data_IF_082391019689
#
_entry.id   IF_082391019689
#
_cell.length_a   1.000
_cell.length_b   1.000
_cell.length_c   1.000
_cell.angle_alpha   90.00
_cell.angle_beta   90.00
_cell.angle_gamma   90.00
#
_symmetry.space_group_name_H-M   'P 1'
#
loop_
_entity.id
_entity.type
_entity.pdbx_description
1 polymer ?
#
# COMPACT_ATOMS: atom_id res chain seq x y z
N UNK A 1 -1.36 -5.46 39.71
CA UNK A 1 -0.19 -5.22 38.94
C UNK A 1 -0.51 -4.65 38.05
N UNK A 2 -1.15 -2.98 38.11
CA UNK A 2 -1.32 -2.22 36.75
C UNK A 2 0.41 -2.09 36.05
N UNK A 3 0.47 -2.48 34.64
CA UNK A 3 1.49 -2.40 34.07
C UNK A 3 1.32 -0.79 33.54
N UNK A 4 2.64 0.19 33.38
CA UNK A 4 2.75 1.14 33.50
C UNK A 4 2.07 1.49 32.01
N UNK A 5 0.85 2.13 32.19
CA UNK A 5 0.48 2.78 30.38
C UNK A 5 1.42 4.28 30.79
N UNK A 6 2.69 3.61 30.23
CA UNK A 6 3.46 4.36 29.81
C UNK A 6 3.35 5.54 28.95
N UNK A 7 2.86 6.76 29.06
CA UNK A 7 2.62 7.91 28.14
C UNK A 7 3.85 7.72 27.25
N UNK A 8 4.30 6.77 26.50
CA UNK A 8 4.79 7.04 24.95
C UNK A 8 3.85 7.70 24.09
N UNK A 9 3.77 8.54 24.66
CA UNK A 9 3.71 9.99 23.83
C UNK A 9 4.52 10.15 22.78
N UNK A 10 5.07 10.12 21.83
CA UNK A 10 5.77 10.11 21.00
C UNK A 10 5.15 9.19 19.58
N UNK A 11 4.31 9.66 19.11
CA UNK A 11 4.19 9.16 17.94
C UNK A 11 5.08 8.81 16.87
N UNK A 12 6.14 7.72 17.26
CA UNK A 12 7.20 7.57 16.62
C UNK A 12 7.66 7.74 15.16
N UNK A 13 6.69 6.87 14.53
CA UNK A 13 6.97 6.82 13.17
C UNK A 13 5.65 7.75 12.26
N UNK A 14 5.19 8.15 13.06
CA UNK A 14 3.71 8.98 12.61
C UNK A 14 2.52 8.15 12.11
N UNK A 15 2.17 7.71 12.98
CA UNK A 15 1.08 6.67 12.60
C UNK A 15 -0.14 7.05 11.70
N UNK A 16 -0.42 8.12 11.92
CA UNK A 16 -1.07 8.95 11.33
C UNK A 16 -1.12 9.45 9.44
N UNK A 17 -0.03 8.88 9.44
CA UNK A 17 0.60 8.76 7.99
C UNK A 17 0.27 7.50 7.13
N UNK A 18 -0.68 6.42 8.05
CA UNK A 18 -0.29 5.28 8.02
C UNK A 18 -1.94 4.52 7.41
N UNK A 19 -2.24 4.25 6.13
CA UNK A 19 -3.65 3.53 6.28
C UNK A 19 -3.47 2.28 6.02
N UNK A 20 -4.44 1.20 6.74
CA UNK A 20 -4.83 0.24 6.27
C UNK A 20 -5.64 -0.18 5.36
N UNK A 21 -5.17 -1.01 4.24
CA UNK A 21 -6.39 -0.78 3.26
C UNK A 21 -6.67 -2.87 3.25
N UNK A 22 -7.57 -2.97 3.32
CA UNK A 22 -8.39 -4.10 2.95
C UNK A 22 -8.83 -4.53 1.59
N UNK A 23 -8.21 -4.50 0.66
CA UNK A 23 -8.78 -5.32 -0.54
C UNK A 23 -10.05 -6.28 -0.75
N UNK A 24 -11.17 -6.33 -0.94
CA UNK A 24 -12.23 -7.78 -1.13
C UNK A 24 -12.25 -8.53 0.34
N UNK A 25 -12.01 -8.02 1.63
CA UNK A 25 -12.53 -8.34 2.83
C UNK A 25 -13.64 -9.47 2.58
N UNK A 26 -13.81 -10.91 2.65
CA UNK A 26 -14.76 -11.70 2.64
C UNK A 26 -15.88 -11.49 4.09
N UNK A 27 -14.89 -11.94 5.01
CA UNK A 27 -14.96 -12.12 6.45
C UNK A 27 -15.29 -10.76 7.50
N UNK A 28 -16.26 -10.44 7.62
CA UNK A 28 -16.69 -9.16 8.24
C UNK A 28 -16.28 -9.25 9.54
N UNK A 29 -16.22 -10.56 10.37
CA UNK A 29 -15.18 -10.30 12.05
C UNK A 29 -14.02 -10.05 11.60
N UNK A 30 -13.16 -10.47 10.48
CA UNK A 30 -11.56 -10.08 10.62
C UNK A 30 -11.12 -8.61 10.16
N UNK A 31 -12.54 -8.11 9.87
CA UNK A 31 -12.44 -6.08 9.57
C UNK A 31 -12.51 -5.63 10.87
N UNK A 32 -13.59 -6.98 11.82
CA UNK A 32 -13.66 -5.98 13.37
C UNK A 32 -12.28 -6.30 13.77
N UNK A 33 -11.74 -7.37 14.34
CA UNK A 33 -10.53 -7.83 14.61
C UNK A 33 -9.59 -7.15 13.67
N UNK A 34 -9.19 -6.38 12.74
CA UNK A 34 -8.23 -5.82 12.73
C UNK A 34 -8.62 -4.11 13.11
N UNK A 35 -9.85 -3.67 12.71
CA UNK A 35 -10.59 -2.49 13.83
C UNK A 35 -9.31 -2.22 15.15
N UNK A 36 -9.69 -3.55 16.10
CA UNK A 36 -9.30 -3.69 17.15
C UNK A 36 -7.63 -3.90 17.20
N UNK A 37 -6.82 -4.33 16.25
CA UNK A 37 -5.92 -4.49 16.10
C UNK A 37 -5.29 -2.65 16.01
N UNK A 38 -6.19 -1.83 14.97
CA UNK A 38 -5.30 -0.96 14.94
C UNK A 38 -5.89 -0.04 16.19
N UNK A 39 -6.76 0.33 17.05
CA UNK A 39 -7.21 0.60 18.06
C UNK A 39 -5.64 0.72 18.84
N UNK A 40 -5.52 -0.83 18.97
CA UNK A 40 -4.15 -1.52 20.26
C UNK A 40 -2.56 -0.62 19.85
N UNK A 41 -3.36 -0.49 18.71
CA UNK A 41 -1.54 -0.03 18.16
C UNK A 41 -1.54 1.70 17.60
N UNK A 42 -2.60 1.85 18.12
CA UNK A 42 -2.81 3.23 17.79
C UNK A 42 -2.80 4.16 16.08
N UNK A 43 -2.85 3.47 15.29
CA UNK A 43 -3.30 3.79 13.87
C UNK A 43 -5.13 3.52 13.80
N UNK A 44 -5.57 4.55 12.79
CA UNK A 44 -6.91 4.90 12.89
C UNK A 44 -7.65 5.15 11.56
N UNK A 45 -6.82 5.11 10.39
CA UNK A 45 -7.09 4.95 8.68
C UNK A 45 -7.72 3.79 8.39
N UNK A 46 -8.69 3.70 8.14
CA UNK A 46 -9.27 1.99 7.70
C UNK A 46 -9.59 2.79 6.28
N UNK A 47 -9.18 1.61 5.29
CA UNK A 47 -10.08 1.78 3.90
C UNK A 47 -10.11 0.30 3.21
N UNK A 48 -11.44 0.19 2.61
CA UNK A 48 -12.08 -0.86 2.35
C UNK A 48 -12.57 -0.92 1.02
N UNK A 49 -11.81 -1.72 0.50
CA UNK A 49 -12.11 -1.67 -1.05
C UNK A 49 -12.82 -2.92 -1.42
N UNK A 50 -14.50 -2.54 -2.27
CA UNK A 50 -14.95 -3.51 -2.93
C UNK A 50 -15.57 -4.15 -1.79
N UNK A 51 -15.84 -3.56 -0.22
CA UNK A 51 -17.01 -3.58 0.81
C UNK A 51 -18.06 -2.93 0.78
N UNK A 52 -19.31 -2.79 0.50
CA UNK A 52 -20.51 -1.85 0.42
C UNK A 52 -20.74 -1.22 1.83
N UNK A 53 -21.09 -2.30 2.82
CA UNK A 53 -21.32 -2.10 4.20
C UNK A 53 -20.94 -2.97 4.89
N UNK A 54 -20.32 -2.61 6.52
CA UNK A 54 -20.37 -3.51 7.56
C UNK A 54 -21.65 -4.46 7.68
N UNK A 55 -21.39 -5.84 8.16
CA UNK A 55 -22.35 -6.21 8.76
C UNK A 55 -22.05 -6.33 10.28
N UNK A 56 -23.14 -6.43 10.95
CA UNK A 56 -23.05 -6.86 12.54
C UNK A 56 -21.98 -7.68 12.91
N UNK A 57 -21.14 -8.48 12.38
CA UNK A 57 -20.09 -9.41 13.04
C UNK A 57 -19.04 -8.66 13.05
N UNK A 58 -18.67 -7.64 11.96
CA UNK A 58 -17.45 -6.75 12.10
C UNK A 58 -17.43 -5.90 13.64
N UNK A 59 -19.08 -5.46 14.31
CA UNK A 59 -18.98 -4.31 15.29
C UNK A 59 -19.06 -5.13 16.70
N UNK A 60 -19.43 -6.72 15.92
CA UNK A 60 -19.37 -7.82 17.68
C UNK A 60 -17.76 -8.04 17.86
N UNK A 61 -17.02 -8.31 16.72
CA UNK A 61 -15.38 -8.51 16.81
C UNK A 61 -14.38 -7.19 17.10
N UNK A 62 -14.98 -6.09 16.57
CA UNK A 62 -14.70 -4.52 17.20
C UNK A 62 -14.03 -4.31 18.72
N UNK A 63 -15.00 -4.85 19.10
CA UNK A 63 -14.74 -4.67 20.88
C UNK A 63 -13.99 -3.37 21.60
N UNK A 64 -14.88 -2.37 21.81
CA UNK A 64 -14.33 -1.34 22.27
C UNK A 64 -13.51 -0.47 20.78
N UNK A 65 -13.64 -0.97 19.96
CA UNK A 65 -12.80 -0.38 18.40
C UNK A 65 -13.61 0.17 17.56
N UNK A 66 -14.95 0.31 17.93
CA UNK A 66 -16.39 0.93 16.86
C UNK A 66 -15.74 1.90 16.11
N UNK A 67 -15.43 2.62 16.45
CA UNK A 67 -14.73 4.27 16.48
C UNK A 67 -13.90 3.95 15.37
N UNK A 68 -12.83 2.99 15.15
CA UNK A 68 -12.44 3.36 13.80
C UNK A 68 -13.16 2.29 12.35
N UNK A 69 -13.82 1.21 12.81
CA UNK A 69 -15.03 1.30 11.73
C UNK A 69 -16.02 2.44 11.41
N UNK A 70 -16.39 2.88 12.35
CA UNK A 70 -17.26 4.28 12.06
C UNK A 70 -16.46 5.38 11.08
N UNK A 71 -15.27 5.29 11.50
CA UNK A 71 -14.42 6.30 10.68
C UNK A 71 -14.11 5.71 9.00
N UNK A 72 -14.56 4.22 9.27
CA UNK A 72 -13.85 3.22 8.35
C UNK A 72 -14.30 4.11 6.44
N UNK A 73 -13.33 4.13 5.67
CA UNK A 73 -14.03 4.76 4.23
C UNK A 73 -13.95 4.13 3.37
N UNK A 74 -14.57 3.87 2.67
CA UNK A 74 -15.10 2.75 1.55
C UNK A 74 -14.85 3.55 0.44
N UNK A 75 -14.27 2.64 -0.64
CA UNK A 75 -13.78 2.37 -1.83
C UNK A 75 -14.22 1.73 -3.05
N UNK A 76 -15.01 2.24 -4.61
CA UNK A 76 -14.93 1.14 -5.28
C UNK A 76 -13.60 -0.21 -5.54
N UNK A 77 -12.54 1.08 -5.60
CA UNK A 77 -11.53 -0.24 -6.40
C UNK A 77 -10.44 0.22 -5.44
N UNK A 78 -9.01 -0.04 -6.12
CA UNK A 78 -7.72 0.18 -5.11
C UNK A 78 -7.07 1.64 -5.42
N UNK A 79 -7.64 1.97 -6.94
CA UNK A 79 -6.84 3.11 -7.74
C UNK A 79 -7.33 4.26 -6.62
N UNK A 80 -8.79 4.03 -6.75
CA UNK A 80 -9.37 5.22 -5.40
C UNK A 80 -9.11 5.01 -4.05
N UNK A 81 -8.29 4.42 -3.54
CA UNK A 81 -8.33 3.99 -2.13
C UNK A 81 -6.58 4.02 -2.17
N UNK A 82 -6.53 4.14 -2.93
CA UNK A 82 -4.77 4.53 -2.90
C UNK A 82 -4.59 5.81 -3.28
N UNK A 83 -4.81 6.69 -4.48
CA UNK A 83 -4.85 7.85 -5.32
C UNK A 83 -3.99 8.97 -4.39
N UNK A 84 -4.44 9.26 -3.22
CA UNK A 84 -3.92 10.13 -2.03
C UNK A 84 -2.32 9.80 -1.23
N UNK A 85 -2.06 8.25 -1.64
CA UNK A 85 -0.83 8.14 -0.79
C UNK A 85 0.56 8.16 -1.65
N UNK A 86 1.44 8.29 -1.35
CA UNK A 86 2.87 8.46 -2.09
C UNK A 86 3.21 6.96 -2.13
N UNK A 87 3.25 5.72 -1.42
CA UNK A 87 4.33 4.66 -0.90
C UNK A 87 2.84 3.33 -0.81
N UNK A 88 3.13 2.25 -1.27
CA UNK A 88 2.16 1.71 -0.62
C UNK A 88 2.91 0.32 -0.38
N UNK A 89 2.59 -0.51 0.23
CA UNK A 89 3.42 -1.58 1.18
C UNK A 89 2.48 -2.61 0.72
N UNK A 90 2.59 -3.97 0.22
CA UNK A 90 1.24 -5.15 -0.16
C UNK A 90 2.36 -6.28 0.67
N UNK A 91 1.13 -6.76 1.46
CA UNK A 91 1.64 -7.59 2.43
C UNK A 91 1.40 -9.22 1.31
N UNK A 92 1.98 -10.04 1.36
CA UNK A 92 1.56 -11.56 0.27
C UNK A 92 2.09 -12.96 1.31
N UNK A 93 1.61 -13.46 1.49
CA UNK A 93 1.82 -14.82 1.90
C UNK A 93 2.30 -15.69 0.46
N UNK A 94 2.50 -15.70 -0.88
CA UNK A 94 2.80 -15.91 -2.07
C UNK A 94 4.01 -15.59 -2.98
N UNK A 95 5.25 -16.09 -3.00
CA UNK A 95 6.22 -15.81 -3.91
C UNK A 95 5.90 -15.84 -4.95
N UNK A 96 5.40 -14.97 -5.86
CA UNK A 96 5.45 -15.08 -7.51
C UNK A 96 6.56 -14.48 -7.94
N UNK A 97 7.66 -15.25 -8.87
CA UNK A 97 8.34 -14.76 -9.76
C UNK A 97 8.75 -13.64 -10.69
N UNK A 98 7.24 -12.78 -10.67
CA UNK A 98 6.84 -11.61 -11.25
C UNK A 98 7.50 -10.47 -10.56
N UNK A 99 7.22 -10.61 -8.73
CA UNK A 99 7.45 -9.29 -8.14
C UNK A 99 8.61 -9.69 -7.23
N UNK A 100 9.49 -8.46 -6.67
CA UNK A 100 10.69 -8.68 -6.16
C UNK A 100 9.77 -8.35 -4.47
N UNK A 101 9.71 -9.36 -3.85
CA UNK A 101 9.45 -9.64 -2.46
C UNK A 101 10.38 -10.01 -1.48
N UNK A 102 10.24 -8.72 -0.28
CA UNK A 102 11.63 -8.57 0.41
C UNK A 102 10.83 -9.19 1.51
N UNK A 103 12.05 -9.23 2.71
CA UNK A 103 11.44 -9.95 4.09
C UNK A 103 10.99 -8.99 4.69
N UNK A 104 10.24 -9.56 5.86
CA UNK A 104 9.63 -8.17 7.22
C UNK A 104 10.11 -7.34 7.90
N UNK A 105 11.48 -7.80 7.91
CA UNK A 105 12.05 -7.10 8.49
C UNK A 105 12.90 -5.75 7.51
N UNK A 106 13.05 -6.45 6.48
CA UNK A 106 13.77 -5.10 5.02
C UNK A 106 12.28 -3.95 5.49
N UNK A 107 11.01 -4.63 5.18
CA UNK A 107 9.81 -3.97 4.62
C UNK A 107 9.69 -2.95 6.06
N UNK A 108 9.65 -3.16 7.38
CA UNK A 108 9.42 -2.81 8.67
C UNK A 108 10.82 -1.62 8.39
N UNK A 109 11.83 -1.62 8.33
CA UNK A 109 12.65 -0.61 8.60
C UNK A 109 12.85 0.59 6.99
N UNK A 110 12.34 -0.32 5.81
CA UNK A 110 11.92 0.89 5.00
C UNK A 110 11.28 1.83 5.31
N UNK A 111 9.92 0.96 6.30
CA UNK A 111 8.73 1.65 7.00
C UNK A 111 9.41 2.67 7.47
N UNK A 112 10.25 2.51 8.32
CA UNK A 112 10.92 3.38 9.33
C UNK A 112 11.26 4.66 8.93
N UNK A 113 12.47 4.90 7.45
CA UNK A 113 13.22 5.32 7.03
C UNK A 113 12.17 5.96 6.18
N UNK A 114 11.09 5.79 5.52
CA UNK A 114 10.70 5.97 4.56
C UNK A 114 10.03 8.20 5.26
N UNK A 115 9.77 8.86 4.04
CA UNK A 115 9.81 10.15 4.36
C UNK A 115 8.52 10.54 5.24
N UNK A 116 8.79 11.68 6.45
CA UNK A 116 7.94 11.73 7.51
C UNK A 116 6.56 12.46 7.15
N UNK A 117 7.26 13.00 5.69
CA UNK A 117 5.81 14.00 5.21
C UNK A 117 4.98 12.52 4.41
N UNK A 118 5.25 11.39 4.19
CA UNK A 118 4.95 10.67 3.40
C UNK A 118 3.67 9.71 3.84
N UNK A 119 2.51 9.82 2.55
CA UNK A 119 1.33 9.23 3.27
C UNK A 119 1.75 7.53 3.07
N UNK A 120 1.21 6.55 3.46
CA UNK A 120 1.69 5.17 3.33
C UNK A 120 0.56 4.26 3.50
N UNK A 121 0.11 3.36 2.34
CA UNK A 121 -1.08 2.26 2.42
C UNK A 121 0.04 0.93 2.97
N UNK A 122 -0.46 0.31 3.65
CA UNK A 122 -0.13 -1.29 4.01
C UNK A 122 -1.42 -1.84 3.78
N UNK A 123 -1.12 -2.36 2.80
CA UNK A 123 -2.31 -3.05 1.47
C UNK A 123 -2.40 -4.85 1.43
N UNK A 124 -3.15 -5.31 2.14
CA UNK A 124 -3.60 -6.66 2.86
C UNK A 124 -4.80 -7.16 1.81
N UNK A 125 -4.29 -8.44 1.40
CA UNK A 125 -5.57 -9.05 0.27
C UNK A 125 -6.55 -9.76 0.90
N UNK A 126 -7.62 -10.42 0.12
CA UNK A 126 -8.38 -11.12 0.55
C UNK A 126 -8.15 -12.56 1.04
N UNK A 127 -8.56 -13.40 2.02
CA UNK A 127 -8.75 -14.05 2.84
C UNK A 127 -8.05 -15.54 2.08
N UNK A 128 -9.05 -15.56 1.07
CA UNK A 128 -9.02 -16.62 -0.12
C UNK A 128 -8.00 -16.53 -0.88
N UNK A 129 -8.09 -15.56 -1.76
CA UNK A 129 -6.99 -15.54 -2.79
C UNK A 129 -5.96 -14.76 -2.85
N UNK A 130 -6.03 -13.97 -1.59
CA UNK A 130 -4.82 -12.63 -1.27
C UNK A 130 -4.76 -11.72 -2.44
N UNK A 131 -4.45 -11.21 -2.54
CA UNK A 131 -3.88 -9.92 -3.21
C UNK A 131 -3.87 -10.71 -4.48
N UNK A 132 -4.15 -9.63 -6.16
CA UNK A 132 -4.05 -10.00 -7.34
C UNK A 132 -2.81 -9.31 -8.03
N UNK A 133 -2.03 -10.18 -9.19
CA UNK A 133 -1.08 -9.56 -9.70
C UNK A 133 -1.42 -8.26 -10.02
N UNK A 134 -2.34 -7.57 -10.31
CA UNK A 134 -2.58 -6.10 -10.54
C UNK A 134 -2.46 -5.38 -9.14
N UNK A 135 -2.56 -5.92 -8.08
CA UNK A 135 -2.76 -5.35 -6.98
C UNK A 135 -1.85 -4.71 -6.52
N UNK A 136 -0.85 -6.19 -6.41
CA UNK A 136 0.71 -6.31 -6.30
C UNK A 136 1.91 -5.55 -7.14
N UNK A 137 0.75 -5.57 -8.81
CA UNK A 137 2.02 -4.21 -9.51
C UNK A 137 2.02 -3.03 -9.13
N UNK A 138 0.40 -2.75 -8.37
CA UNK A 138 0.51 -1.26 -8.15
C UNK A 138 1.13 -0.66 -7.06
N UNK A 139 1.65 -1.71 -6.17
CA UNK A 139 2.67 -1.17 -4.82
C UNK A 139 4.21 -0.95 -5.15
N UNK A 140 4.26 -0.30 -4.53
CA UNK A 140 6.08 -0.06 -4.38
C UNK A 140 6.71 -0.85 -3.81
N UNK A 141 6.35 -1.21 -2.89
CA UNK A 141 7.14 -2.65 -2.21
C UNK A 141 6.15 -3.96 -2.17
N UNK A 142 6.33 -4.95 -2.06
CA UNK A 142 5.27 -6.02 -1.56
C UNK A 142 6.97 -6.94 -0.42
N UNK A 143 6.10 -7.37 0.58
CA UNK A 143 6.87 -8.19 1.06
C UNK A 143 5.58 -9.49 1.98
N UNK A 144 6.71 -9.98 2.62
CA UNK A 144 6.08 -11.27 3.24
C UNK A 144 6.23 -11.38 5.04
N UNK A 145 5.70 -11.59 5.72
CA UNK A 145 5.59 -12.23 7.00
C UNK A 145 6.29 -13.33 6.94
N UNK A 146 7.33 -13.98 7.91
CA UNK A 146 8.05 -14.78 8.13
C UNK A 146 7.06 -15.92 8.75
N UNK A 147 7.20 -17.03 8.22
CA UNK A 147 6.21 -18.25 8.64
C UNK A 147 7.73 -19.62 8.98
N UNK A 148 7.12 -20.31 9.95
CA UNK A 148 8.12 -21.30 10.34
C UNK A 148 7.99 -22.85 9.67
N UNK A 149 6.96 -22.88 8.70
CA UNK A 149 6.98 -24.08 7.53
C UNK A 149 6.00 -23.22 6.94
N UNK A 150 6.02 -23.85 5.31
CA UNK A 150 4.65 -24.15 4.19
C UNK A 150 3.34 -23.97 5.25
N UNK A 151 2.90 -23.13 5.70
CA UNK A 151 1.65 -23.15 6.28
C UNK A 151 0.42 -22.39 5.44
N UNK A 152 -0.77 -22.24 5.58
CA UNK A 152 -1.33 -21.21 4.58
C UNK A 152 -1.04 -20.33 5.53
N UNK A 153 -1.39 -19.29 4.79
CA UNK A 153 -1.55 -17.63 4.79
C UNK A 153 -1.85 -17.46 6.60
N UNK A 154 -1.04 -16.38 7.15
CA UNK A 154 -1.84 -15.93 8.42
C UNK A 154 -3.14 -15.80 8.14
N UNK A 155 -3.82 -15.70 9.28
CA UNK A 155 -5.11 -15.05 8.84
C UNK A 155 -5.25 -13.08 8.61
N UNK A 156 -6.34 -12.63 8.09
CA UNK A 156 -6.03 -11.38 7.38
C UNK A 156 -5.85 -10.49 8.67
N UNK A 157 -6.45 -10.74 9.70
CA UNK A 157 -6.12 -9.56 11.32
C UNK A 157 -5.02 -10.17 11.93
N UNK A 158 -4.06 -11.55 11.77
CA UNK A 158 -3.26 -11.56 11.84
C UNK A 158 -1.97 -11.13 11.57
N UNK A 159 -2.42 -11.39 10.21
CA UNK A 159 -1.34 -10.71 9.22
C UNK A 159 -0.69 -8.96 9.83
N UNK A 160 -2.35 -8.11 9.67
CA UNK A 160 -2.69 -6.76 10.21
C UNK A 160 -2.14 -6.49 11.28
N UNK A 161 -2.45 -7.37 12.70
CA UNK A 161 -1.53 -7.14 13.88
C UNK A 161 -0.38 -6.99 13.77
N UNK A 162 0.41 -8.15 13.41
CA UNK A 162 1.69 -8.68 13.16
C UNK A 162 2.47 -7.19 12.37
N UNK A 163 1.90 -6.74 11.17
CA UNK A 163 2.46 -5.23 10.96
C UNK A 163 2.56 -3.94 11.67
N UNK A 164 1.01 -4.03 12.02
CA UNK A 164 0.82 -2.84 13.00
C UNK A 164 1.50 -3.16 14.01
N UNK A 165 1.82 -3.80 15.26
CA UNK A 165 2.26 -4.12 16.64
C UNK A 165 4.02 -4.12 16.15
N UNK A 166 4.80 -4.78 14.59
CA UNK A 166 5.87 -4.36 14.50
C UNK A 166 6.20 -2.86 14.40
N UNK A 167 5.43 -2.00 13.90
CA UNK A 167 5.50 -0.57 13.24
C UNK A 167 5.72 -0.12 14.81
N UNK A 168 4.56 -0.14 15.27
CA UNK A 168 4.25 0.47 16.97
C UNK A 168 5.31 0.29 17.76
N UNK A 169 6.00 -1.08 17.92
CA UNK A 169 7.23 -1.62 18.59
C UNK A 169 8.44 -0.47 18.19
N UNK A 170 8.60 0.15 16.92
CA UNK A 170 9.80 0.97 16.60
C UNK A 170 9.95 1.67 17.79
N UNK A 171 11.59 2.05 18.22
CA UNK A 171 11.80 3.13 19.10
C UNK A 171 11.75 4.44 18.71
N UNK A 172 10.86 4.90 17.43
CA UNK A 172 10.76 5.77 16.96
C UNK A 172 11.47 6.16 15.72
N UNK A 173 11.01 7.34 14.88
CA UNK A 173 11.54 7.65 13.34
C UNK A 173 13.29 7.37 13.23
N UNK A 174 14.21 6.75 12.18
CA UNK A 174 15.12 7.05 11.85
C UNK A 174 15.61 8.29 11.70
N UNK A 175 16.59 9.77 12.03
CA UNK A 175 17.14 10.63 12.03
C UNK A 175 17.40 10.53 10.41
N UNK A 176 16.30 11.13 9.82
CA UNK A 176 15.99 11.55 7.85
C UNK A 176 16.37 13.17 7.85
N UNK A 177 17.60 12.99 6.99
CA UNK A 177 17.92 14.46 6.24
C UNK A 177 16.45 14.47 5.68
N UNK A 178 16.09 15.94 5.47
CA UNK A 178 14.74 16.28 4.53
C UNK A 178 15.35 15.04 2.91
N UNK A 179 14.46 14.47 2.82
CA UNK A 179 14.14 13.87 1.21
C UNK A 179 13.24 14.32 0.56
N UNK A 180 13.19 14.57 -0.68
CA UNK A 180 11.96 14.81 -1.27
C UNK A 180 10.74 13.52 -1.39
N UNK A 181 9.45 14.30 -0.99
CA UNK A 181 8.55 13.39 -1.16
C UNK A 181 8.32 12.87 -2.44
N UNK A 182 7.97 11.33 -2.45
CA UNK A 182 7.53 10.79 -3.40
C UNK A 182 6.20 11.32 -4.12
N UNK A 183 6.08 10.93 -5.39
CA UNK A 183 4.77 11.45 -6.18
C UNK A 183 3.48 10.80 -5.38
N UNK A 184 2.10 11.39 -5.37
CA UNK A 184 1.13 10.77 -4.91
C UNK A 184 1.07 9.68 -6.09
N UNK A 185 0.18 8.96 -5.70
CA UNK A 185 -0.07 7.34 -6.97
C UNK A 185 -0.57 8.21 -7.68
N UNK A 186 -1.84 8.67 -7.58
CA UNK A 186 -2.37 9.23 -8.67
C UNK A 186 -1.43 10.39 -9.65
N UNK A 187 -0.61 11.10 -9.41
CA UNK A 187 0.17 11.08 -9.97
C UNK A 187 1.02 10.77 -11.01
N UNK A 188 1.42 9.77 -10.26
CA UNK A 188 2.32 8.38 -11.24
C UNK A 188 1.61 7.37 -11.64
N UNK A 189 0.08 7.75 -11.70
CA UNK A 189 -0.90 6.82 -12.94
C UNK A 189 -0.84 7.87 -14.13
N UNK A 190 -0.81 9.79 -13.72
CA UNK A 190 -1.03 10.52 -14.74
C UNK A 190 0.19 10.42 -15.68
N UNK A 191 1.22 9.83 -14.81
CA UNK A 191 3.06 9.77 -15.39
C UNK A 191 2.84 8.48 -16.55
N UNK A 192 2.31 7.30 -16.22
CA UNK A 192 2.02 6.36 -16.58
C UNK A 192 0.94 6.15 -17.82
N UNK A 193 0.26 6.60 -17.19
CA UNK A 193 -0.68 6.95 -18.58
C UNK A 193 0.00 7.94 -19.91
N UNK A 194 0.49 8.79 -19.74
CA UNK A 194 1.21 9.53 -20.69
C UNK A 194 2.33 8.95 -21.07
N UNK A 195 2.91 7.80 -20.74
CA UNK A 195 4.10 7.01 -21.51
C UNK A 195 3.25 5.69 -22.10
N UNK A 196 1.99 5.38 -21.83
CA UNK A 196 1.58 4.66 -22.45
C UNK A 196 1.08 4.60 -24.10
N UNK A 197 0.44 6.26 -23.47
CA UNK A 197 -0.09 6.77 -24.76
C UNK A 197 0.77 7.41 -25.71
N UNK A 198 2.00 7.52 -25.15
CA UNK A 198 3.21 7.68 -26.50
C UNK A 198 3.72 6.22 -27.02
N UNK A 199 3.84 5.37 -26.19
CA UNK A 199 4.13 4.00 -27.04
C UNK A 199 3.02 3.38 -28.04
N UNK A 200 1.76 4.00 -27.63
CA UNK A 200 0.49 3.49 -28.62
C UNK A 200 0.96 4.27 -29.49
N UNK A 201 1.54 5.69 -29.64
CA UNK A 201 1.58 6.70 -31.09
C UNK A 201 3.00 6.24 -31.64
N UNK A 202 4.05 5.55 -30.69
CA UNK A 202 4.90 5.24 -31.62
C UNK A 202 4.59 4.06 -32.74
N UNK A 203 3.55 3.52 -32.11
CA UNK A 203 3.25 2.02 -32.47
C UNK A 203 3.79 0.92 -31.73
N UNK A 204 5.17 0.77 -30.88
CA UNK A 204 5.07 -0.15 -29.86
C UNK A 204 4.24 -0.63 -29.74
N UNK A 205 3.64 -0.24 -28.97
CA UNK A 205 2.09 -1.00 -28.23
C UNK A 205 1.04 -1.20 -29.08
N UNK A 206 0.82 -2.34 -29.83
CA UNK A 206 -0.37 -2.66 -30.80
C UNK A 206 -0.85 -3.64 -30.31
N UNK A 207 -2.10 -4.09 -31.47
CA UNK A 207 -2.66 -5.21 -30.32
C UNK A 207 -2.33 -5.96 -29.37
N UNK A 208 -1.82 -7.19 -30.48
CA UNK A 208 -1.19 -8.11 -29.83
C UNK A 208 -0.77 -7.87 -28.49
N UNK A 209 0.27 -6.60 -27.79
CA UNK A 209 1.60 -6.90 -27.05
C UNK A 209 1.07 -5.71 -25.58
N UNK A 210 -0.28 -5.13 -26.18
CA UNK A 210 -1.04 -3.97 -25.59
C UNK A 210 -0.76 -4.66 -23.82
N UNK A 211 -1.66 -5.56 -23.52
CA UNK A 211 -2.11 -6.08 -22.05
C UNK A 211 -0.66 -6.39 -21.64
N UNK A 212 0.47 -6.81 -22.08
CA UNK A 212 1.71 -7.43 -21.61
C UNK A 212 2.69 -5.49 -21.14
N UNK A 213 2.80 -4.92 -22.39
CA UNK A 213 3.91 -3.63 -22.51
C UNK A 213 2.82 -2.52 -21.07
N UNK A 214 1.62 -2.88 -20.90
CA UNK A 214 1.10 -2.10 -19.99
C UNK A 214 1.35 -2.56 -18.24
N UNK A 215 1.06 -3.47 -18.55
CA UNK A 215 1.71 -4.23 -17.55
C UNK A 215 3.08 -4.41 -16.82
N UNK A 216 4.00 -4.35 -17.75
CA UNK A 216 5.37 -4.36 -17.44
C UNK A 216 5.89 -2.80 -17.13
N UNK A 217 5.02 -1.73 -17.71
CA UNK A 217 5.17 -0.24 -17.28
C UNK A 217 4.42 0.26 -16.12
N UNK A 218 3.51 -0.76 -15.63
CA UNK A 218 2.76 -0.18 -14.66
C UNK A 218 3.97 -1.11 -13.43
N UNK A 219 4.08 -1.82 -13.56
CA UNK A 219 5.35 -2.46 -12.71
C UNK A 219 6.37 -1.85 -12.49
N UNK A 220 7.03 -1.68 -13.25
CA UNK A 220 8.20 -0.81 -13.50
C UNK A 220 8.08 0.54 -12.41
N UNK A 221 7.20 1.70 -13.09
CA UNK A 221 6.60 2.57 -12.26
C UNK A 221 6.14 2.56 -11.07
N UNK A 222 5.67 1.15 -10.56
CA UNK A 222 5.18 0.75 -9.18
C UNK A 222 5.92 0.19 -8.40
N UNK A 223 7.53 -0.08 -8.57
CA UNK A 223 8.47 -0.33 -7.67
C UNK A 223 9.58 1.34 -7.99
N UNK A 224 9.02 2.35 -8.37
CA UNK A 224 9.44 3.67 -8.60
C UNK A 224 8.94 4.30 -7.81
N UNK A 225 10.15 5.15 -6.56
CA UNK A 225 9.71 5.88 -5.75
C UNK A 225 10.01 7.60 -5.87
N UNK A 226 9.07 7.57 -7.23
CA UNK A 226 9.06 8.73 -7.84
C UNK A 226 8.96 10.00 -7.52
N UNK A 227 9.66 10.96 -7.27
CA UNK A 227 9.80 12.25 -6.44
C UNK A 227 9.00 13.09 -7.73
N UNK A 228 8.29 14.19 -7.62
CA UNK A 228 7.62 15.44 -8.43
C UNK A 228 8.61 15.67 -9.16
N UNK A 229 10.32 15.76 -9.35
CA UNK A 229 11.05 16.57 -9.97
C UNK A 229 11.11 15.18 -11.18
N UNK A 230 11.58 13.98 -10.84
CA UNK A 230 11.72 13.21 -11.40
C UNK A 230 10.54 12.68 -12.65
N UNK A 231 8.80 13.06 -12.02
CA UNK A 231 7.76 12.36 -12.48
C UNK A 231 7.93 13.58 -13.59
N UNK A 232 8.00 15.29 -13.20
CA UNK A 232 8.29 16.53 -14.21
C UNK A 232 9.23 15.97 -15.27
N UNK A 233 10.61 15.15 -14.98
CA UNK A 233 11.22 15.26 -15.93
C UNK A 233 11.30 14.17 -17.17
N UNK A 234 10.46 13.32 -16.08
CA UNK A 234 9.77 12.21 -17.19
C UNK A 234 8.73 12.44 -18.08
N UNK A 235 8.15 13.55 -18.17
CA UNK A 235 7.03 13.93 -19.04
C UNK A 235 7.37 15.37 -19.66
N UNK A 236 8.71 15.59 -19.25
CA UNK A 236 9.42 16.38 -20.67
C UNK A 236 9.92 15.85 -21.66
N UNK A 237 10.45 14.57 -21.35
CA UNK A 237 11.34 13.80 -22.27
C UNK A 237 10.58 12.60 -23.16
N UNK A 238 9.16 12.49 -22.70
CA UNK A 238 8.17 12.21 -23.50
C UNK A 238 7.24 12.69 -24.40
N UNK A 239 7.32 14.31 -23.70
CA UNK A 239 6.47 15.09 -24.38
C UNK A 239 7.22 15.49 -25.51
N UNK A 240 8.43 16.01 -25.39
CA UNK A 240 9.72 16.40 -26.85
C UNK A 240 9.70 15.09 -27.56
N UNK A 241 9.50 13.95 -27.60
CA UNK A 241 10.18 12.82 -28.43
C UNK A 241 8.61 12.92 -29.50
N UNK A 242 7.79 13.35 -29.98
CA UNK A 242 6.44 13.71 -30.50
C UNK A 242 6.92 14.89 -31.11
N UNK A 243 7.87 15.71 -31.00
CA UNK A 243 7.62 17.56 -31.96
C UNK A 243 8.70 16.84 -32.96
N UNK A 244 9.48 15.70 -32.58
CA UNK A 244 10.75 15.29 -33.58
C UNK A 244 10.13 14.39 -34.69
N UNK A 245 9.63 13.72 -34.93
CA UNK A 245 8.71 13.04 -35.62
C UNK A 245 7.74 13.80 -36.58
N UNK A 246 7.03 15.22 -36.21
CA UNK A 246 6.37 15.81 -36.89
C UNK A 246 7.75 16.82 -38.04
N UNK A 247 8.70 16.97 -38.16
CA UNK A 247 9.66 17.09 -39.04
C UNK A 247 10.13 16.32 -40.05
#
# INVERSE_FOLDING_TARGET
>A
MRLPHGERDQDGIGRGRFAVILSRPENHENIGLVARAMKNTGFGDLRLVGVDALRPEAFRTAVHSETVLKKARYFPDLAAATESLHLIFAATARVRNTFAVMAFAEAVETLRESPRGSRVGLLFGNERTGLMSEELGAANYVFTLPQASRQPSYNLASAVLLTLFALFSLPGPAPSKPEALPATRAAQDDCIRVVLMKLERSGFIHGENRAHVSEMVRSLFGRLALTDRDRKFLMAVFNQSVERERK
#
